data_IF_513618907348
#
_entry.id   IF_513618907348
#
_cell.length_a   1.000
_cell.length_b   1.000
_cell.length_c   1.000
_cell.angle_alpha   90.00
_cell.angle_beta   90.00
_cell.angle_gamma   90.00
#
_symmetry.space_group_name_H-M   'P 1'
#
loop_
_entity.id
_entity.type
_entity.pdbx_description
1 polymer ?
#
# COMPACT_ATOMS: atom_id res chain seq x y z
N UNK A 1 -12.39 -16.83 -7.88
CA UNK A 1 -12.63 -16.61 -6.92
C UNK A 1 -12.39 -18.47 -5.74
N UNK A 2 -11.98 -18.21 -5.01
CA UNK A 2 -11.25 -19.23 -4.08
C UNK A 2 -12.01 -20.72 -4.18
N UNK A 3 -13.84 -20.79 -4.54
CA UNK A 3 -14.01 -22.19 -4.67
C UNK A 3 -13.84 -22.45 -6.14
N UNK A 4 -14.19 -21.49 -7.20
CA UNK A 4 -13.91 -22.09 -8.50
C UNK A 4 -12.21 -23.01 -8.54
N UNK A 5 -11.57 -22.18 -7.64
CA UNK A 5 -10.09 -22.78 -8.21
C UNK A 5 -9.77 -24.25 -6.99
N UNK A 6 -10.60 -24.43 -5.82
CA UNK A 6 -10.92 -25.17 -5.16
C UNK A 6 -11.98 -26.49 -5.74
N UNK A 7 -12.90 -26.33 -6.37
CA UNK A 7 -13.26 -27.40 -7.44
C UNK A 7 -12.40 -27.87 -8.47
N UNK A 8 -11.44 -26.96 -9.07
CA UNK A 8 -10.66 -27.42 -10.51
C UNK A 8 -9.40 -27.92 -9.51
N UNK A 9 -9.07 -27.75 -9.00
CA UNK A 9 -8.06 -28.84 -7.58
C UNK A 9 -8.69 -30.27 -7.95
N UNK A 10 -9.75 -30.10 -7.10
CA UNK A 10 -10.63 -31.32 -6.70
C UNK A 10 -10.87 -32.62 -7.81
N UNK A 11 -11.57 -31.48 -8.90
CA UNK A 11 -11.73 -32.39 -10.14
C UNK A 11 -10.49 -33.08 -10.65
N UNK A 12 -9.35 -32.49 -10.59
CA UNK A 12 -8.28 -33.10 -11.11
C UNK A 12 -7.63 -34.18 -9.87
N UNK A 13 -7.69 -34.07 -8.84
CA UNK A 13 -7.19 -34.81 -7.77
C UNK A 13 -8.03 -36.48 -7.98
N UNK A 14 -9.65 -35.92 -8.19
CA UNK A 14 -10.53 -36.84 -8.39
C UNK A 14 -10.43 -37.71 -9.44
N UNK A 15 -9.74 -37.35 -10.78
CA UNK A 15 -9.61 -37.97 -11.86
C UNK A 15 -8.45 -38.70 -11.86
N UNK A 16 -6.89 -38.47 -10.98
CA UNK A 16 -5.83 -38.75 -10.87
C UNK A 16 -6.28 -40.22 -9.79
N UNK A 17 -7.08 -39.94 -8.89
CA UNK A 17 -7.46 -41.21 -8.18
C UNK A 17 -7.94 -42.45 -8.38
N UNK A 18 -9.39 -41.67 -10.08
CA UNK A 18 -10.13 -43.02 -10.66
C UNK A 18 -9.05 -43.73 -10.99
N UNK A 19 -8.17 -42.98 -11.95
CA UNK A 19 -7.11 -43.90 -13.18
C UNK A 19 -6.67 -44.41 -11.98
N UNK A 20 -5.96 -43.96 -11.16
CA UNK A 20 -5.08 -45.10 -10.01
C UNK A 20 -5.55 -44.61 -8.92
N UNK A 21 -5.88 -45.46 -7.77
CA UNK A 21 -6.35 -45.06 -6.32
C UNK A 21 -5.02 -45.24 -5.26
N UNK A 22 -4.07 -45.87 -5.79
CA UNK A 22 -2.84 -45.27 -4.80
C UNK A 22 -2.05 -44.03 -5.34
N UNK A 23 -2.69 -43.19 -5.90
CA UNK A 23 -1.71 -41.77 -6.24
C UNK A 23 -1.59 -41.57 -5.31
N UNK A 24 -0.03 -40.81 -5.08
CA UNK A 24 0.10 -39.63 -3.94
C UNK A 24 -0.05 -38.53 -4.82
N UNK A 25 -0.26 -37.28 -3.90
CA UNK A 25 0.04 -36.10 -4.52
C UNK A 25 0.39 -35.34 -3.17
N UNK A 26 0.73 -34.01 -3.81
CA UNK A 26 1.28 -32.95 -2.76
C UNK A 26 0.73 -31.69 -3.07
N UNK A 27 -0.61 -30.93 -2.74
CA UNK A 27 -0.78 -29.35 -2.82
C UNK A 27 0.01 -28.37 -1.99
N UNK A 28 0.49 -27.47 -2.63
CA UNK A 28 1.23 -26.19 -1.36
C UNK A 28 0.15 -24.93 -1.57
N UNK A 29 0.38 -24.18 -0.90
CA UNK A 29 -0.20 -22.85 0.11
C UNK A 29 0.03 -22.12 -1.62
N UNK A 30 -0.58 -20.89 -1.49
CA UNK A 30 -0.36 -19.48 -2.19
C UNK A 30 0.66 -18.81 -1.23
N UNK A 31 1.96 -18.74 -2.07
CA UNK A 31 2.54 -17.43 -0.89
C UNK A 31 2.00 -16.40 -0.53
N UNK A 32 2.63 -15.75 -0.34
CA UNK A 32 2.03 -14.22 0.30
C UNK A 32 3.13 -13.55 -0.81
N UNK A 33 2.26 -12.77 -1.67
CA UNK A 33 3.04 -11.96 -2.86
C UNK A 33 3.77 -10.57 -1.84
N UNK A 34 3.01 -10.16 -0.84
CA UNK A 34 3.84 -8.87 -0.41
C UNK A 34 4.77 -9.41 0.78
N UNK A 35 5.10 -10.90 0.27
CA UNK A 35 6.38 -10.83 1.06
C UNK A 35 7.83 -10.59 0.52
N UNK A 36 7.86 -10.78 -0.95
CA UNK A 36 8.79 -10.96 -1.77
C UNK A 36 9.51 -9.55 -2.32
N UNK A 37 10.56 -9.46 -3.02
CA UNK A 37 11.96 -8.11 -2.63
C UNK A 37 11.17 -6.98 -3.48
N UNK A 38 9.60 -7.15 -4.15
CA UNK A 38 9.86 -6.28 -5.08
C UNK A 38 8.95 -5.26 -3.90
N UNK A 39 8.17 -5.28 -2.97
CA UNK A 39 7.34 -5.31 -1.78
C UNK A 39 8.11 -4.95 -0.98
N UNK A 40 9.49 -5.14 -0.15
CA UNK A 40 10.19 -5.24 0.87
C UNK A 40 11.31 -4.49 0.84
N UNK A 41 12.08 -4.54 -0.46
CA UNK A 41 13.36 -3.62 -0.40
C UNK A 41 13.46 -2.39 -0.42
N UNK A 42 12.38 -1.41 -0.29
CA UNK A 42 12.15 0.15 -0.03
C UNK A 42 11.51 0.11 1.02
N UNK A 43 11.77 0.47 2.74
CA UNK A 43 11.68 0.76 3.87
C UNK A 43 10.10 1.65 3.33
N UNK A 44 9.38 1.90 4.24
CA UNK A 44 7.63 2.62 4.53
C UNK A 44 8.44 3.93 5.13
N UNK A 45 9.51 4.17 5.30
CA UNK A 45 9.90 5.90 6.03
C UNK A 45 11.09 6.01 5.20
N UNK A 46 11.05 5.65 3.54
CA UNK A 46 12.51 6.10 2.82
C UNK A 46 13.06 7.52 3.12
N UNK A 47 12.59 8.70 3.49
CA UNK A 47 12.82 9.59 3.78
C UNK A 47 13.56 9.96 4.66
N UNK A 48 14.75 10.06 4.67
CA UNK A 48 15.94 10.20 5.95
C UNK A 48 17.26 11.51 5.72
N UNK A 49 17.63 12.35 6.86
CA UNK A 49 18.62 13.11 6.52
C UNK A 49 18.56 14.64 5.90
N UNK A 50 17.04 14.84 5.73
CA UNK A 50 16.49 16.20 5.62
C UNK A 50 17.44 17.49 6.74
N UNK A 51 17.51 18.47 6.18
CA UNK A 51 18.35 19.49 6.79
C UNK A 51 17.07 20.53 7.11
N UNK A 52 17.60 21.05 8.21
CA UNK A 52 16.11 22.09 8.52
C UNK A 52 16.03 23.20 7.83
N UNK A 53 16.56 23.29 6.43
CA UNK A 53 16.28 24.25 5.64
C UNK A 53 15.21 23.47 4.79
N UNK A 54 15.80 22.32 4.28
CA UNK A 54 14.86 21.27 3.59
C UNK A 54 13.41 21.56 4.10
N UNK A 55 13.45 20.61 5.49
CA UNK A 55 12.41 20.61 6.39
C UNK A 55 11.11 22.02 5.92
N UNK A 56 12.09 23.29 6.78
CA UNK A 56 11.02 24.31 6.68
C UNK A 56 10.40 24.27 5.18
N UNK A 57 11.52 24.67 4.06
CA UNK A 57 10.67 24.53 2.78
C UNK A 57 9.49 23.61 2.41
N UNK A 58 9.51 22.03 2.73
CA UNK A 58 9.00 20.94 2.39
C UNK A 58 7.72 21.45 3.10
N UNK A 59 8.21 21.84 4.97
CA UNK A 59 6.44 21.41 5.56
C UNK A 59 5.73 23.41 5.26
N UNK A 60 6.54 24.19 4.30
CA UNK A 60 5.69 25.48 3.93
C UNK A 60 5.27 25.12 2.69
N UNK A 61 5.92 24.33 1.67
CA UNK A 61 5.38 24.13 0.00
C UNK A 61 3.83 23.16 0.94
N UNK A 62 3.66 22.49 2.10
CA UNK A 62 2.29 22.26 2.42
C UNK A 62 1.52 22.67 3.23
N UNK A 63 2.20 23.75 3.48
CA UNK A 63 1.13 24.45 4.69
C UNK A 63 -0.53 24.64 4.40
N UNK A 64 -0.53 25.22 3.18
CA UNK A 64 -1.95 25.64 2.52
C UNK A 64 -3.27 23.99 2.40
N UNK A 65 -2.06 22.97 1.57
CA UNK A 65 -2.53 21.35 2.24
C UNK A 65 -3.41 21.39 3.17
N UNK A 66 -2.45 21.06 4.41
CA UNK A 66 -2.48 21.28 5.50
C UNK A 66 -4.05 21.89 6.13
N UNK A 67 -3.89 23.34 6.24
CA UNK A 67 -4.94 24.01 6.48
C UNK A 67 -6.06 24.13 5.88
N UNK A 68 -6.31 23.86 4.38
CA UNK A 68 -7.31 22.96 3.77
C UNK A 68 -7.76 21.85 4.43
N UNK A 69 -6.84 21.26 4.87
CA UNK A 69 -7.36 19.88 5.69
C UNK A 69 -8.16 19.83 6.77
N UNK A 70 -8.02 21.05 7.69
CA UNK A 70 -8.23 21.96 8.72
C UNK A 70 -9.70 22.35 8.83
N UNK A 71 -9.71 23.02 7.16
CA UNK A 71 -11.24 23.30 6.78
C UNK A 71 -12.05 22.40 5.98
N UNK A 72 -11.62 21.32 5.17
CA UNK A 72 -12.72 20.17 5.69
C UNK A 72 -13.30 19.53 6.94
N UNK A 73 -12.17 18.99 7.88
CA UNK A 73 -12.31 18.77 9.13
C UNK A 73 -13.73 19.22 9.79
N UNK A 74 -13.16 20.68 9.92
CA UNK A 74 -14.34 21.47 10.66
C UNK A 74 -15.83 21.78 9.63
N UNK A 75 -15.52 21.60 8.76
CA UNK A 75 -16.73 21.29 7.46
C UNK A 75 -17.18 19.85 8.03
N UNK A 76 -17.37 18.86 9.10
CA UNK A 76 -17.34 17.77 8.78
C UNK A 76 -17.47 16.90 7.54
N UNK A 77 -16.48 17.25 6.57
CA UNK A 77 -16.59 16.49 5.66
C UNK A 77 -15.16 15.06 5.74
N UNK A 78 -14.03 15.64 6.90
CA UNK A 78 -13.68 14.20 6.80
C UNK A 78 -13.41 13.99 8.23
N UNK A 79 -13.41 13.15 8.97
CA UNK A 79 -13.65 12.62 10.44
C UNK A 79 -11.64 13.46 10.78
N UNK A 80 -11.55 13.25 12.08
CA UNK A 80 -10.08 14.10 12.83
C UNK A 80 -9.29 12.86 12.18
N UNK A 81 -9.47 11.19 12.20
CA UNK A 81 -8.74 10.28 12.14
C UNK A 81 -8.21 10.32 10.62
N UNK A 82 -9.08 10.94 9.58
CA UNK A 82 -8.35 10.91 8.60
C UNK A 82 -7.73 12.26 8.31
N UNK A 83 -7.81 13.42 9.07
CA UNK A 83 -7.66 14.50 8.99
C UNK A 83 -5.88 14.53 9.45
N UNK A 84 -6.09 13.32 10.37
CA UNK A 84 -4.69 12.67 11.09
C UNK A 84 -3.52 12.22 10.42
N UNK A 85 -4.41 11.27 9.37
CA UNK A 85 -3.59 10.51 8.53
C UNK A 85 -3.28 10.92 7.18
N UNK A 86 -3.51 12.62 6.96
CA UNK A 86 -3.41 13.00 5.36
C UNK A 86 -2.52 14.04 5.78
N UNK A 87 -2.20 14.44 7.33
CA UNK A 87 -1.64 15.96 7.78
C UNK A 87 0.24 15.35 6.78
N UNK A 88 0.80 16.08 6.58
CA UNK A 88 1.97 16.06 5.68
C UNK A 88 2.79 17.15 6.62
N UNK A 89 3.70 16.52 7.51
CA UNK A 89 4.55 17.33 8.21
C UNK A 89 6.34 16.54 8.24
N UNK A 90 7.32 17.09 8.06
CA UNK A 90 8.57 16.70 7.40
C UNK A 90 9.46 16.95 9.01
N UNK A 91 10.46 15.82 9.80
CA UNK A 91 10.48 16.49 10.69
C UNK A 91 12.50 15.87 10.31
N UNK A 92 13.47 16.14 11.62
CA UNK A 92 14.72 15.53 11.55
C UNK A 92 14.57 14.00 12.03
N UNK A 93 14.53 12.96 11.05
CA UNK A 93 14.16 12.02 11.73
C UNK A 93 13.96 11.10 9.96
N UNK A 94 13.10 9.71 10.65
CA UNK A 94 13.13 8.81 9.34
C UNK A 94 11.28 9.24 9.20
N UNK A 95 10.93 10.36 7.65
CA UNK A 95 9.62 10.74 7.21
C UNK A 95 9.34 9.18 6.28
N UNK A 96 7.92 9.47 6.66
CA UNK A 96 6.79 8.57 5.17
C UNK A 96 7.22 9.51 4.00
N UNK A 97 7.20 9.11 2.97
CA UNK A 97 7.28 9.59 1.18
C UNK A 97 5.58 9.91 1.18
N UNK A 98 5.40 11.10 0.70
CA UNK A 98 4.20 11.64 0.35
C UNK A 98 3.87 11.34 -1.45
N UNK A 99 2.62 10.20 -0.54
CA UNK A 99 1.81 8.91 -2.00
C UNK A 99 0.33 9.72 -2.49
N UNK A 100 0.14 9.50 -3.43
CA UNK A 100 -1.36 9.31 -3.79
C UNK A 100 -1.96 8.31 -3.29
N UNK A 101 -3.03 8.37 -2.71
CA UNK A 101 -3.91 7.46 -1.95
C UNK A 101 -5.71 7.89 -2.29
N UNK A 102 -5.91 6.95 -3.47
CA UNK A 102 -7.19 6.85 -3.78
C UNK A 102 -8.41 6.17 -2.90
N UNK A 103 -7.71 5.72 -1.73
CA UNK A 103 -9.28 5.22 -0.63
C UNK A 103 -9.11 6.38 0.49
N UNK A 104 -8.78 7.25 0.44
CA UNK A 104 -8.95 8.80 0.88
C UNK A 104 -10.25 9.33 0.62
N UNK A 105 -11.24 10.19 1.13
CA UNK A 105 -12.10 11.09 0.77
C UNK A 105 -11.83 11.70 -0.24
N UNK A 106 -12.45 12.13 -1.12
CA UNK A 106 -12.58 12.90 -2.43
C UNK A 106 -12.54 14.09 -1.82
N UNK A 107 -11.75 14.96 -1.81
CA UNK A 107 -11.82 16.62 -1.57
C UNK A 107 -11.11 16.95 -2.58
N UNK A 108 -11.08 17.10 -3.95
CA UNK A 108 -11.15 17.67 -5.09
C UNK A 108 -12.01 18.77 -5.97
N UNK A 109 -12.82 18.35 -5.19
CA UNK A 109 -13.79 20.09 -5.03
C UNK A 109 -13.47 21.12 -4.21
N UNK A 110 -12.51 21.09 -3.63
CA UNK A 110 -11.84 22.01 -2.21
C UNK A 110 -10.21 22.68 -2.90
N UNK A 111 -10.23 21.50 -4.20
CA UNK A 111 -8.93 21.69 -4.78
C UNK A 111 -7.63 21.16 -3.81
N UNK A 112 -8.30 19.99 -3.18
CA UNK A 112 -7.44 19.33 -2.09
C UNK A 112 -7.46 17.79 -2.71
N UNK A 113 -5.82 17.48 -3.39
CA UNK A 113 -5.75 16.44 -3.70
C UNK A 113 -5.54 15.55 -2.72
N UNK A 114 -6.40 14.26 -3.10
CA UNK A 114 -5.50 12.43 -1.99
C UNK A 114 -4.37 12.03 -1.54
N UNK A 115 -3.70 12.97 -1.23
CA UNK A 115 -2.64 12.88 -0.50
C UNK A 115 -2.27 12.32 0.89
N UNK A 116 -1.25 11.91 1.53
CA UNK A 116 -0.83 11.32 2.76
C UNK A 116 0.88 10.60 3.07
N UNK A 117 1.44 11.07 4.12
CA UNK A 117 2.39 10.36 4.13
C UNK A 117 2.58 8.51 4.53
N UNK A 118 3.17 8.07 4.01
CA UNK A 118 3.09 6.45 3.69
C UNK A 118 3.24 6.14 5.53
N UNK A 119 3.14 5.75 6.41
CA UNK A 119 3.07 4.33 7.34
C UNK A 119 3.70 3.51 7.14
N UNK A 120 4.25 2.59 8.71
CA UNK A 120 4.86 1.50 8.42
C UNK A 120 4.42 -0.02 7.60
N UNK A 121 2.53 0.41 7.54
CA UNK A 121 1.92 -0.77 6.86
C UNK A 121 2.38 -0.54 5.28
N UNK A 122 2.43 0.79 4.82
CA UNK A 122 2.54 1.12 3.42
C UNK A 122 3.35 0.11 2.86
N UNK A 123 3.37 -0.54 1.60
CA UNK A 123 4.51 -1.10 0.64
C UNK A 123 4.83 -0.45 -0.50
N UNK A 124 6.09 -0.05 -0.08
CA UNK A 124 6.70 0.96 -1.52
C UNK A 124 7.13 0.04 -2.75
N UNK A 125 6.96 0.15 -3.64
CA UNK A 125 6.92 -0.92 -4.48
C UNK A 125 8.49 -0.35 -5.38
N UNK A 126 9.53 -1.43 -5.43
CA UNK A 126 10.59 -1.28 -5.76
C UNK A 126 10.92 -0.36 -7.27
N UNK A 127 9.76 0.08 -8.19
CA UNK A 127 10.24 0.60 -8.87
C UNK A 127 10.25 2.46 -8.70
N UNK A 128 9.33 2.42 -7.12
CA UNK A 128 9.69 3.81 -6.81
C UNK A 128 10.91 4.22 -6.18
N UNK A 129 11.87 3.65 -6.16
CA UNK A 129 13.08 3.26 -5.73
C UNK A 129 14.00 4.67 -6.48
N UNK A 130 13.70 4.40 -7.88
CA UNK A 130 14.45 5.52 -9.07
C UNK A 130 13.79 7.15 -8.58
N UNK A 131 12.77 7.34 -8.23
CA UNK A 131 11.98 8.46 -8.00
C UNK A 131 12.56 9.41 -7.22
N UNK A 132 12.67 8.17 -5.90
CA UNK A 132 13.36 8.08 -4.52
C UNK A 132 14.49 8.49 -4.46
N UNK A 133 15.40 8.37 -4.89
CA UNK A 133 16.52 8.81 -5.36
C UNK A 133 16.96 9.85 -6.12
N UNK A 134 16.40 10.70 -7.39
CA UNK A 134 16.30 11.42 -8.26
C UNK A 134 16.28 12.82 -7.55
N UNK A 135 17.43 13.55 -6.95
CA UNK A 135 17.36 14.50 -6.68
C UNK A 135 16.69 16.09 -7.32
N UNK A 136 16.38 15.91 -8.56
CA UNK A 136 15.82 16.72 -9.74
C UNK A 136 13.84 16.11 -9.16
N UNK A 137 13.30 15.35 -9.21
CA UNK A 137 12.40 14.73 -9.71
C UNK A 137 11.95 15.06 -7.78
N UNK A 138 12.55 14.87 -6.98
CA UNK A 138 12.22 14.75 -5.31
C UNK A 138 11.15 14.23 -5.39
N UNK A 139 10.92 12.33 -5.69
CA UNK A 139 10.05 12.14 -5.14
C UNK A 139 9.60 11.57 -3.75
N UNK A 140 8.35 11.48 -3.39
CA UNK A 140 8.03 10.85 -2.02
C UNK A 140 7.84 12.21 -1.17
N UNK A 141 8.68 13.48 -1.55
CA UNK A 141 8.88 14.91 -1.16
C UNK A 141 8.15 16.41 -1.18
N UNK A 142 8.60 16.79 -2.72
CA UNK A 142 8.40 17.68 -2.97
C UNK A 142 6.83 17.20 -4.63
N UNK A 143 7.40 16.18 -4.92
CA UNK A 143 6.63 15.41 -5.72
C UNK A 143 5.85 14.04 -5.17
N UNK A 144 4.77 14.04 -4.85
CA UNK A 144 3.83 12.51 -4.87
C UNK A 144 4.41 11.82 -5.48
N UNK A 145 4.52 10.33 -4.81
CA UNK A 145 4.63 9.15 -5.47
C UNK A 145 2.81 8.75 -6.26
N UNK A 146 2.90 8.66 -7.45
CA UNK A 146 1.99 8.03 -7.90
C UNK A 146 1.03 6.69 -7.13
N UNK A 147 0.22 6.72 -7.02
CA UNK A 147 -0.68 5.36 -6.54
C UNK A 147 -0.49 4.05 -7.36
N UNK A 148 0.44 3.94 -8.83
CA UNK A 148 0.93 2.66 -8.83
C UNK A 148 2.41 2.60 -8.15
N UNK A 149 2.96 3.38 -7.09
CA UNK A 149 4.67 2.87 -7.13
C UNK A 149 4.15 2.70 -5.40
N UNK A 150 2.92 2.13 -4.81
CA UNK A 150 2.47 2.11 -3.49
C UNK A 150 1.62 0.72 -3.19
N UNK A 151 1.62 0.15 -2.58
CA UNK A 151 0.51 -0.95 -1.98
C UNK A 151 0.20 -0.07 -1.04
N UNK A 152 -1.12 0.54 -0.39
CA UNK A 152 -1.52 1.00 0.70
C UNK A 152 -1.44 -0.01 1.67
N UNK A 153 -2.00 0.17 2.65
CA UNK A 153 -2.48 -0.68 3.87
C UNK A 153 -3.49 -1.75 3.46
N UNK A 154 -4.75 -0.68 3.43
CA UNK A 154 -5.97 -1.20 2.54
C UNK A 154 -5.58 -2.24 1.71
N UNK A 155 -4.96 -1.74 0.98
CA UNK A 155 -5.05 -2.50 -0.87
C UNK A 155 -4.08 -4.23 -0.07
N UNK A 156 -2.89 -3.78 0.90
CA UNK A 156 -2.21 -4.73 1.24
C UNK A 156 -2.94 -5.67 1.78
N UNK A 157 -4.01 -5.14 2.42
CA UNK A 157 -4.94 -5.74 3.04
C UNK A 157 -5.97 -7.41 2.53
N UNK A 158 -6.22 -6.16 1.29
CA UNK A 158 -7.09 -6.81 0.72
C UNK A 158 -6.32 -8.30 0.08
N UNK A 159 -5.36 -8.14 -0.43
CA UNK A 159 -4.24 -8.91 -1.19
C UNK A 159 -4.22 -10.55 -0.55
N UNK A 160 -4.09 -9.77 1.18
CA UNK A 160 -3.72 -10.86 2.00
C UNK A 160 -5.16 -11.44 2.49
N UNK A 161 -5.96 -10.69 2.67
CA UNK A 161 -7.42 -11.55 2.32
C UNK A 161 -7.63 -12.36 1.40
N UNK A 162 -7.28 -12.39 -0.16
CA UNK A 162 -7.84 -12.90 -0.80
C UNK A 162 -6.75 -14.10 -0.72
N UNK A 163 -5.85 -14.09 -0.57
CA UNK A 163 -4.74 -15.18 -0.29
C UNK A 163 -4.95 -15.97 0.22
N UNK A 164 -5.39 -15.64 1.38
CA UNK A 164 -5.96 -16.11 2.83
C UNK A 164 -6.74 -17.04 2.89
N UNK A 165 -8.47 -16.48 1.53
CA UNK A 165 -9.59 -17.26 1.15
C UNK A 165 -9.35 -18.40 0.38
N UNK A 166 -7.82 -18.34 -0.43
CA UNK A 166 -8.11 -19.13 -1.42
C UNK A 166 -7.07 -20.48 -0.35
N UNK A 167 -6.14 -19.94 0.31
CA UNK A 167 -5.12 -21.43 1.42
C UNK A 167 -6.26 -21.80 1.79
N UNK A 168 -7.58 -21.26 2.64
CA UNK A 168 -8.63 -21.58 3.49
C UNK A 168 -9.00 -23.43 2.20
N UNK A 169 -9.64 -22.75 1.06
CA UNK A 169 -9.96 -23.82 -0.02
C UNK A 169 -9.20 -24.30 -0.73
N UNK A 170 -7.62 -24.49 -0.50
CA UNK A 170 -6.89 -25.33 -0.76
C UNK A 170 -6.56 -26.34 0.43
N UNK A 171 -6.86 -25.99 1.20
CA UNK A 171 -6.54 -26.89 2.33
C UNK A 171 -7.44 -27.56 2.89
N UNK A 172 -8.72 -26.71 2.43
CA UNK A 172 -9.66 -27.74 2.59
C UNK A 172 -9.93 -29.25 1.89
N UNK A 173 -9.11 -29.53 0.47
CA UNK A 173 -8.83 -30.42 0.05
C UNK A 173 -7.76 -31.56 0.11
N UNK A 174 -6.77 -31.01 1.28
CA UNK A 174 -5.95 -32.25 1.49
C UNK A 174 -6.74 -33.16 3.18
#
# INVERSE_FOLDING_TARGET
DPNVVANVIKTVITSLKTANANSKGAIANIPYVTSIPYFTTVPATPIAGLTAAQITQLNGAYAAYNAGLGQAKAANLITEAEFNQRRINFNNGLNGAVIVDKDLTNLSGLGLPSLRQTTANDLILLPALTLLRDTTVKGGTATPLADKYVLTEKEAAKVIAATDAYNASISSLA
#
